data_IF_916000685209
#
_entry.id   IF_916000685209
#
_cell.length_a   1.000
_cell.length_b   1.000
_cell.length_c   1.000
_cell.angle_alpha   90.00
_cell.angle_beta   90.00
_cell.angle_gamma   90.00
#
_symmetry.space_group_name_H-M   'P 1'
#
loop_
_entity.id
_entity.type
_entity.pdbx_description
1 polymer ?
#
# COMPACT_ATOMS: atom_id res chain seq x y z
N UNK A 1 23.99 7.04 21.49
CA UNK A 1 24.52 7.14 19.87
C UNK A 1 23.52 9.02 19.52
N UNK A 2 24.51 9.62 18.66
CA UNK A 2 23.59 11.12 18.29
C UNK A 2 23.07 10.98 17.42
N UNK A 3 21.59 11.75 16.86
CA UNK A 3 21.25 11.62 15.88
C UNK A 3 21.76 11.87 14.38
N UNK A 4 22.04 10.80 13.71
CA UNK A 4 22.58 11.08 11.92
C UNK A 4 21.11 12.03 11.19
N UNK A 5 21.62 13.25 11.40
CA UNK A 5 20.84 14.31 10.17
C UNK A 5 21.17 13.71 8.46
N UNK A 6 20.43 13.02 8.01
CA UNK A 6 21.31 12.91 6.84
C UNK A 6 20.31 13.88 5.64
N UNK A 7 20.97 15.06 5.72
CA UNK A 7 20.76 16.33 4.73
C UNK A 7 20.96 15.83 3.23
N UNK A 8 19.57 15.75 2.74
CA UNK A 8 19.61 15.13 1.28
C UNK A 8 20.06 16.52 0.63
N UNK A 9 21.33 17.17 0.47
CA UNK A 9 21.29 17.76 -0.72
C UNK A 9 20.81 17.75 -2.51
N UNK A 10 19.86 18.46 -2.51
CA UNK A 10 19.60 18.40 -4.19
C UNK A 10 20.66 19.74 -4.93
N UNK A 11 21.13 18.65 -5.64
CA UNK A 11 22.27 19.50 -6.72
C UNK A 11 20.62 19.88 -8.23
N UNK A 12 20.85 20.89 -7.97
CA UNK A 12 20.38 21.67 -9.50
C UNK A 12 20.51 20.97 -10.57
N UNK A 13 19.25 20.07 -12.00
CA UNK A 13 19.74 19.78 -12.53
C UNK A 13 20.58 20.81 -13.93
N UNK A 14 21.88 20.06 -14.33
CA UNK A 14 22.28 20.60 -15.09
C UNK A 14 21.76 20.43 -16.60
N UNK A 15 21.49 21.14 -17.58
CA UNK A 15 21.03 21.21 -18.86
C UNK A 15 19.29 21.17 -18.82
N UNK A 16 18.60 21.47 -19.30
CA UNK A 16 17.20 21.92 -20.08
C UNK A 16 17.03 20.87 -20.97
N UNK A 17 16.58 19.39 -20.64
CA UNK A 17 15.90 18.72 -21.22
C UNK A 17 14.67 19.14 -21.71
N UNK A 18 14.37 19.02 -22.43
CA UNK A 18 13.16 19.51 -23.17
C UNK A 18 11.86 18.80 -23.23
N UNK A 19 11.16 18.41 -21.99
CA UNK A 19 10.37 17.58 -21.82
C UNK A 19 8.65 17.88 -22.66
N UNK A 20 8.55 17.44 -22.99
CA UNK A 20 6.89 17.62 -23.93
C UNK A 20 6.08 17.35 -22.78
N UNK A 21 5.82 18.04 -22.43
CA UNK A 21 4.43 17.68 -21.12
C UNK A 21 3.58 17.58 -21.78
N UNK A 22 3.07 16.63 -22.31
CA UNK A 22 1.75 15.78 -22.95
C UNK A 22 0.46 16.01 -21.56
N UNK A 23 -0.04 17.14 -21.64
CA UNK A 23 -1.44 16.63 -20.83
C UNK A 23 -1.67 15.73 -21.07
N UNK A 24 -2.02 14.37 -20.11
CA UNK A 24 -2.65 13.16 -20.10
C UNK A 24 -4.07 13.86 -19.66
N UNK A 25 -4.75 14.37 -20.48
CA UNK A 25 -5.78 14.13 -20.31
C UNK A 25 -7.05 12.75 -19.58
N UNK A 26 -7.67 12.63 -19.18
CA UNK A 26 -8.74 11.63 -19.09
C UNK A 26 -9.21 11.44 -20.77
N UNK A 27 -9.13 10.37 -21.12
CA UNK A 27 -9.68 10.40 -22.64
C UNK A 27 -10.84 9.01 -22.73
N UNK A 28 -11.12 8.58 -23.74
CA UNK A 28 -12.25 7.55 -23.90
C UNK A 28 -11.40 6.41 -23.82
N UNK A 29 -10.33 6.50 -23.40
CA UNK A 29 -9.24 5.43 -23.50
C UNK A 29 -8.90 4.92 -22.13
N UNK A 30 -9.07 5.31 -21.11
CA UNK A 30 -9.36 4.83 -19.35
C UNK A 30 -10.08 4.10 -18.82
N UNK A 31 -9.47 3.29 -18.31
CA UNK A 31 -9.97 2.09 -17.48
C UNK A 31 -10.56 2.67 -16.10
N UNK A 32 -11.84 2.44 -15.47
CA UNK A 32 -11.96 2.26 -14.23
C UNK A 32 -12.35 1.44 -13.25
N UNK A 33 -11.01 0.95 -12.36
CA UNK A 33 -11.06 -0.16 -11.84
C UNK A 33 -11.94 0.28 -10.17
N UNK A 34 -13.08 -0.29 -9.76
CA UNK A 34 -13.61 -0.64 -8.52
C UNK A 34 -13.76 -1.53 -8.72
N UNK A 35 -12.80 -2.41 -6.73
CA UNK A 35 -13.12 -3.58 -6.17
C UNK A 35 -13.13 -2.80 -4.67
N UNK A 36 -13.40 -4.38 -3.99
CA UNK A 36 -13.21 -4.19 -2.43
C UNK A 36 -12.03 -5.09 -1.94
N UNK A 37 -10.74 -4.57 -0.87
CA UNK A 37 -9.97 -5.12 -0.64
C UNK A 37 -10.44 -5.58 0.78
N UNK A 38 -9.65 -7.06 1.29
CA UNK A 38 -10.17 -7.76 2.05
C UNK A 38 -8.85 -7.72 3.24
N UNK A 39 -8.43 -6.93 4.04
CA UNK A 39 -7.12 -7.39 5.40
C UNK A 39 -7.90 -7.68 6.34
N UNK A 40 -7.04 -8.67 6.10
CA UNK A 40 -7.63 -9.44 7.34
C UNK A 40 -6.46 -9.92 8.68
N UNK A 41 -6.11 -9.16 9.50
CA UNK A 41 -4.80 -9.61 10.43
C UNK A 41 -4.74 -10.38 11.13
N UNK A 42 -6.04 -11.04 11.59
CA UNK A 42 -5.95 -11.94 13.03
C UNK A 42 -7.61 -13.28 12.39
N UNK A 43 -7.76 -13.61 13.28
CA UNK A 43 -8.95 -14.57 13.09
C UNK A 43 -8.67 -16.10 13.17
N UNK A 44 -8.83 -16.97 12.39
CA UNK A 44 -8.87 -18.38 11.89
C UNK A 44 -8.33 -18.58 10.78
N UNK A 45 -7.97 -17.25 9.88
CA UNK A 45 -7.98 -17.17 8.15
C UNK A 45 -7.39 -15.58 7.85
N UNK A 46 -6.28 -15.64 8.56
CA UNK A 46 -5.61 -14.22 8.31
C UNK A 46 -4.80 -14.44 6.95
N UNK A 47 -5.23 -13.17 5.80
CA UNK A 47 -4.96 -12.86 5.04
C UNK A 47 -3.34 -11.65 4.92
N UNK A 48 -2.93 -11.17 6.15
CA UNK A 48 -2.16 -10.04 6.37
C UNK A 48 -1.27 -10.36 7.72
N UNK A 49 0.08 -10.61 7.68
CA UNK A 49 0.87 -10.99 8.42
C UNK A 49 1.57 -9.78 9.22
N UNK A 50 1.77 -9.60 10.16
CA UNK A 50 3.24 -8.99 10.47
C UNK A 50 4.08 -9.64 10.65
N UNK A 51 5.36 -8.79 9.64
CA UNK A 51 6.73 -9.85 9.59
C UNK A 51 7.61 -8.73 10.26
N UNK A 52 7.63 -7.69 10.94
CA UNK A 52 8.51 -6.73 11.40
C UNK A 52 7.35 -6.20 12.60
N UNK A 53 7.84 -6.42 13.20
CA UNK A 53 7.21 -5.24 14.98
C UNK A 53 8.04 -4.04 14.81
N UNK A 54 7.78 -2.85 14.49
CA UNK A 54 8.20 -1.74 14.86
C UNK A 54 9.01 -1.35 15.97
N UNK A 55 10.07 -0.92 16.51
CA UNK A 55 10.27 -0.65 18.14
C UNK A 55 9.40 0.50 19.22
N UNK A 56 8.83 1.36 18.21
CA UNK A 56 7.79 2.69 18.88
C UNK A 56 6.78 2.36 18.67
N UNK A 57 5.72 2.91 19.96
CA UNK A 57 4.63 2.41 19.50
C UNK A 57 3.56 3.79 19.35
N UNK A 58 2.79 3.72 18.32
CA UNK A 58 2.25 5.05 17.95
C UNK A 58 0.80 5.04 19.11
N UNK A 59 1.12 6.31 19.58
CA UNK A 59 0.22 7.16 20.77
C UNK A 59 -1.79 7.25 20.07
N UNK A 60 -1.98 7.50 18.47
CA UNK A 60 -3.19 7.39 18.20
C UNK A 60 -3.17 5.98 18.09
N UNK A 61 -2.82 5.06 17.97
CA UNK A 61 -3.79 3.71 17.22
C UNK A 61 -2.64 2.45 18.71
N UNK A 62 -3.27 1.88 19.61
CA UNK A 62 -2.59 1.10 20.38
C UNK A 62 -2.48 0.16 19.21
N UNK A 63 -1.08 -0.38 20.03
CA UNK A 63 -0.90 -2.09 19.17
C UNK A 63 -0.09 -1.75 17.95
N UNK A 64 -0.03 -0.68 17.00
CA UNK A 64 0.47 -0.27 15.69
C UNK A 64 2.20 0.47 16.71
N UNK A 65 2.53 0.15 15.99
CA UNK A 65 4.05 0.39 16.42
C UNK A 65 4.81 1.13 14.83
N UNK A 66 5.94 2.17 14.64
CA UNK A 66 6.11 2.95 13.40
C UNK A 66 7.22 2.21 13.33
N UNK A 67 7.43 1.22 11.79
CA UNK A 67 8.43 0.50 11.42
C UNK A 67 7.53 -0.80 11.27
N UNK A 68 6.10 -1.02 12.08
CA UNK A 68 5.60 -1.68 11.64
C UNK A 68 5.05 -2.87 9.99
N UNK A 69 5.65 -4.10 9.70
CA UNK A 69 5.09 -4.12 8.44
C UNK A 69 4.73 -5.72 8.08
N UNK A 70 3.59 -5.07 7.43
CA UNK A 70 2.35 -6.34 7.31
C UNK A 70 2.82 -6.80 6.46
N UNK A 71 2.90 -8.45 5.97
CA UNK A 71 2.58 -8.95 4.13
C UNK A 71 1.26 -9.04 4.40
N UNK A 72 0.86 -8.85 2.94
CA UNK A 72 -0.27 -9.25 2.77
C UNK A 72 -0.52 -10.00 1.10
N UNK A 73 -1.93 -10.99 1.50
CA UNK A 73 -2.00 -11.85 0.21
C UNK A 73 -4.11 -11.36 0.21
N UNK A 74 -4.42 -10.06 0.32
CA UNK A 74 -5.41 -9.85 0.41
C UNK A 74 -6.83 -10.17 -0.90
N UNK A 75 -7.67 -11.04 -0.71
CA UNK A 75 -8.99 -10.94 -1.99
C UNK A 75 -9.61 -9.68 -2.17
N UNK A 76 -9.68 -9.91 -3.23
CA UNK A 76 -10.12 -8.58 -4.38
C UNK A 76 -11.85 -9.04 -4.42
N UNK A 77 -12.49 -8.22 -4.39
CA UNK A 77 -14.14 -8.45 -4.80
C UNK A 77 -14.98 -7.62 -5.41
N UNK A 78 -16.28 -7.85 -5.99
CA UNK A 78 -17.06 -6.95 -6.62
C UNK A 78 -17.76 -6.19 -5.53
N UNK A 79 -17.89 -6.76 -4.35
CA UNK A 79 -19.04 -5.99 -3.57
C UNK A 79 -17.88 -5.98 -2.23
N UNK A 80 -18.82 -5.64 -1.11
CA UNK A 80 -18.05 -5.14 0.34
C UNK A 80 -18.16 -6.60 1.05
N UNK A 81 -19.20 -7.02 1.00
CA UNK A 81 -18.72 -8.52 1.80
C UNK A 81 -17.81 -9.49 1.00
N UNK A 82 -17.38 -10.33 1.74
CA UNK A 82 -15.93 -11.24 1.02
C UNK A 82 -16.60 -12.81 0.53
N UNK A 83 -17.98 -12.76 0.87
CA UNK A 83 -18.48 -13.76 -0.01
C UNK A 83 -19.04 -13.15 -1.45
N UNK A 84 -18.54 -11.72 -1.66
CA UNK A 84 -18.95 -11.14 -3.14
C UNK A 84 -18.48 -11.79 -4.17
N UNK A 85 -18.45 -11.55 -5.53
CA UNK A 85 -18.13 -12.48 -6.53
C UNK A 85 -16.58 -11.66 -6.36
N UNK A 86 -15.29 -12.82 -6.61
CA UNK A 86 -13.83 -12.79 -6.46
C UNK A 86 -13.29 -12.06 -8.08
N UNK A 87 -12.85 -10.74 -7.81
CA UNK A 87 -11.93 -10.50 -8.78
C UNK A 87 -10.31 -10.23 -9.22
N UNK A 88 -9.98 -11.07 -8.04
CA UNK A 88 -8.17 -10.98 -7.98
C UNK A 88 -7.32 -10.82 -6.54
N UNK A 89 -6.74 -10.76 -6.24
CA UNK A 89 -5.80 -10.95 -5.57
C UNK A 89 -4.57 -9.44 -5.30
N UNK A 90 -4.78 -8.64 -4.36
CA UNK A 90 -3.86 -8.02 -3.52
C UNK A 90 -2.63 -8.73 -3.11
N UNK A 91 -1.42 -8.81 -3.44
CA UNK A 91 -0.14 -8.82 -3.37
C UNK A 91 0.96 -7.89 -2.71
N UNK A 92 1.59 -7.69 -1.41
CA UNK A 92 2.38 -6.95 -1.35
C UNK A 92 2.61 -6.78 0.21
N UNK A 93 2.96 -5.93 0.66
CA UNK A 93 2.85 -5.19 1.83
C UNK A 93 2.84 -4.08 2.24
N UNK A 94 2.70 -3.69 3.53
CA UNK A 94 2.53 -2.20 3.79
C UNK A 94 3.22 -1.99 5.43
N UNK A 95 3.77 -0.85 5.64
CA UNK A 95 4.36 -0.28 6.60
C UNK A 95 3.63 0.82 7.25
N UNK A 96 3.52 1.00 8.87
CA UNK A 96 3.71 2.06 9.81
C UNK A 96 4.76 2.73 9.31
N UNK A 97 4.36 4.42 8.56
CA UNK A 97 5.67 5.31 8.49
C UNK A 97 5.48 6.58 9.22
N UNK A 98 4.80 6.79 10.13
CA UNK A 98 4.08 8.04 10.70
C UNK A 98 4.32 7.71 12.15
N UNK A 99 5.21 8.75 13.18
CA UNK A 99 5.58 8.54 14.55
C UNK A 99 4.26 9.17 15.36
N UNK A 100 3.08 9.79 15.01
CA UNK A 100 2.00 10.85 15.47
C UNK A 100 0.71 10.13 15.68
N UNK A 101 0.55 9.79 14.07
CA UNK A 101 -0.65 9.10 13.25
C UNK A 101 -0.36 7.80 12.90
N UNK A 102 -1.39 7.23 12.42
CA UNK A 102 -1.99 6.18 11.50
C UNK A 102 -1.61 6.43 10.29
N UNK A 103 -0.56 6.03 9.44
CA UNK A 103 0.09 6.32 8.61
C UNK A 103 0.49 5.12 7.27
N UNK A 104 -0.05 5.03 6.24
CA UNK A 104 0.54 3.39 5.44
C UNK A 104 1.07 4.03 4.33
N UNK A 105 2.15 3.29 4.52
CA UNK A 105 3.06 3.26 3.20
C UNK A 105 2.73 1.89 2.37
N UNK A 106 2.66 1.84 1.27
CA UNK A 106 1.72 0.64 0.49
C UNK A 106 2.69 0.34 -0.69
N UNK A 107 3.18 -1.04 -1.17
CA UNK A 107 3.79 -1.51 -1.99
C UNK A 107 3.05 -2.76 -2.19
N UNK A 108 2.18 -2.52 -3.41
CA UNK A 108 1.40 -3.94 -3.90
C UNK A 108 0.85 -4.11 -4.89
N UNK A 109 0.70 -5.08 -5.58
CA UNK A 109 0.99 -5.30 -7.03
C UNK A 109 -1.27 -6.30 -6.94
N UNK A 110 -2.21 -5.21 -7.66
CA UNK A 110 -2.82 -5.90 -8.19
C UNK A 110 -3.25 -7.12 -9.21
N UNK A 111 -3.38 -8.38 -8.66
CA UNK A 111 -3.40 -9.19 -9.58
C UNK A 111 -4.87 -9.85 -10.12
N UNK A 112 -5.44 -9.00 -11.08
CA UNK A 112 -6.82 -8.98 -11.33
C UNK A 112 -6.92 -10.21 -12.47
N UNK A 113 -8.26 -11.15 -12.80
CA UNK A 113 -8.80 -12.32 -13.20
C UNK A 113 -9.74 -12.53 -13.51
N UNK A 114 -9.99 -12.86 -14.61
CA UNK A 114 -11.52 -12.66 -15.25
C UNK A 114 -12.64 -13.88 -14.26
N UNK A 115 -11.87 -14.64 -14.08
CA UNK A 115 -12.76 -15.93 -13.37
C UNK A 115 -12.61 -16.18 -11.78
N UNK A 116 -11.61 -14.75 -10.94
CA UNK A 116 -11.12 -15.24 -9.76
C UNK A 116 -9.63 -15.91 -9.97
N UNK A 117 -9.01 -15.39 -8.70
CA UNK A 117 -7.98 -16.00 -8.67
C UNK A 117 -7.76 -17.06 -8.26
N UNK A 118 -6.13 -17.94 -9.02
CA UNK A 118 -5.66 -18.99 -9.20
C UNK A 118 -5.33 -19.47 -7.80
#
# INVERSE_FOLDING_TARGET
MPPHHLLLSSSPPSSPRRRLLQNVTADDNMTHLHFYMHDILGGSNPTAIEIVKGPVALPSVPGVNFGNLIAIDDALTEGPELSSKPVGRAQGFYMSTAFQEASLLMSVNFVLAADGPL
#
